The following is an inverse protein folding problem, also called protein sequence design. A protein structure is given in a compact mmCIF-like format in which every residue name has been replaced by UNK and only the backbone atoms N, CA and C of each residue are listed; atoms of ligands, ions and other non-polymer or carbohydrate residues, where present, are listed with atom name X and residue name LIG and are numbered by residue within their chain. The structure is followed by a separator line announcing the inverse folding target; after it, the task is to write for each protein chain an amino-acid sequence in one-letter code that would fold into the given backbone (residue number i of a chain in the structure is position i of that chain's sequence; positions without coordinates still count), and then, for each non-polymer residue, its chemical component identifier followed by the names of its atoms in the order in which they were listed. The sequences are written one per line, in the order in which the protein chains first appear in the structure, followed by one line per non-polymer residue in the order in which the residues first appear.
data_IF_661331844884
#
_entry.id   IF_661331844884
#
_cell.length_a   1.000
_cell.length_b   1.000
_cell.length_c   1.000
_cell.angle_alpha   90.00
_cell.angle_beta   90.00
_cell.angle_gamma   90.00
#
_symmetry.space_group_name_H-M   'P 1'
#
loop_
_entity.id
_entity.type
_entity.pdbx_description
1 polymer ?
#
# COMPACT_ATOMS: atom_id res chain seq x y z
N UNK A 1 -5.83 24.25 3.81
CA UNK A 1 -5.48 24.55 2.46
C UNK A 1 -6.77 24.18 1.46
N UNK A 2 -7.24 24.89 0.92
CA UNK A 2 -8.40 24.36 -0.42
C UNK A 2 -7.63 23.80 -1.45
N UNK A 3 -7.52 22.37 -1.11
CA UNK A 3 -7.18 21.45 -2.53
C UNK A 3 -7.75 21.56 -3.72
N UNK A 4 -8.75 22.35 -4.39
CA UNK A 4 -8.98 22.54 -5.56
C UNK A 4 -8.14 23.60 -6.20
N UNK A 5 -7.71 24.49 -5.56
CA UNK A 5 -6.99 25.48 -5.74
C UNK A 5 -6.28 25.30 -7.57
N UNK A 6 -6.52 26.23 -8.44
CA UNK A 6 -4.93 26.05 -9.32
C UNK A 6 -3.80 26.18 -9.07
N UNK A 7 -2.37 25.43 -9.19
CA UNK A 7 -1.59 25.79 -8.97
C UNK A 7 -0.94 27.02 -9.02
N UNK A 8 -1.24 27.90 -9.54
CA UNK A 8 -0.38 29.60 -10.23
C UNK A 8 -1.24 30.23 -9.17
N UNK A 9 -2.36 30.11 -8.78
CA UNK A 9 -3.13 30.64 -7.36
C UNK A 9 -2.62 30.24 -6.46
N UNK A 10 -2.08 28.96 -6.00
CA UNK A 10 -1.22 28.79 -4.77
C UNK A 10 0.06 29.40 -4.57
N UNK A 11 0.51 29.50 -6.21
CA UNK A 11 1.83 29.73 -6.09
C UNK A 11 2.10 31.64 -5.84
N UNK A 12 0.88 31.91 -6.21
CA UNK A 12 1.18 33.46 -5.76
C UNK A 12 0.71 34.00 -4.41
N UNK A 13 -0.59 33.22 -3.86
CA UNK A 13 -0.73 32.64 -2.41
C UNK A 13 0.67 32.80 -1.19
N UNK A 14 1.15 31.81 -1.77
CA UNK A 14 2.94 31.58 -0.99
C UNK A 14 3.93 32.52 -1.51
N UNK A 15 4.02 33.03 -2.71
CA UNK A 15 4.44 33.97 -2.74
C UNK A 15 4.29 35.49 -1.78
N UNK A 16 3.08 35.92 -1.53
CA UNK A 16 2.62 36.71 -1.04
C UNK A 16 2.53 37.05 0.19
N UNK A 17 2.22 35.40 0.90
CA UNK A 17 3.25 35.10 2.41
C UNK A 17 4.13 35.37 2.42
N UNK A 18 5.64 34.92 1.69
CA UNK A 18 6.57 34.85 1.96
C UNK A 18 6.98 36.27 2.59
N UNK A 19 7.77 36.51 3.58
CA UNK A 19 8.05 37.80 4.25
C UNK A 19 9.67 37.97 3.01
N UNK A 20 9.90 37.99 2.08
CA UNK A 20 11.19 38.16 1.15
C UNK A 20 11.05 39.96 1.34
N UNK A 21 12.40 40.19 0.76
CA UNK A 21 13.10 41.67 0.63
C UNK A 21 12.30 41.86 -0.93
N UNK A 22 11.96 43.38 -0.71
CA UNK A 22 11.23 43.79 -2.49
C UNK A 22 12.47 43.46 -3.14
N UNK A 23 13.75 43.70 -3.19
CA UNK A 23 14.77 43.03 -4.21
C UNK A 23 14.57 41.64 -4.49
N UNK A 24 14.14 40.83 -3.61
CA UNK A 24 14.48 39.80 -3.75
C UNK A 24 12.69 39.20 -4.36
N UNK A 25 11.77 39.58 -4.07
CA UNK A 25 10.84 39.29 -4.54
C UNK A 25 10.55 39.73 -6.12
N UNK A 26 10.94 40.92 -6.65
CA UNK A 26 11.53 41.01 -7.90
C UNK A 26 12.41 40.26 -8.80
N UNK A 27 12.82 39.35 -8.28
CA UNK A 27 13.68 38.58 -8.54
C UNK A 27 13.40 37.02 -9.38
N UNK A 28 11.82 36.69 -8.17
CA UNK A 28 11.25 35.41 -8.29
C UNK A 28 10.69 35.52 -9.56
N UNK A 29 10.71 34.53 -10.44
CA UNK A 29 9.93 34.53 -12.03
C UNK A 29 8.76 34.34 -11.72
N UNK A 30 7.63 34.84 -12.61
CA UNK A 30 6.14 34.64 -12.47
C UNK A 30 5.58 32.67 -12.26
N UNK A 31 5.02 32.08 -12.31
CA UNK A 31 4.47 30.97 -12.68
C UNK A 31 4.36 30.68 -14.08
N UNK A 32 4.21 31.83 -14.90
CA UNK A 32 3.99 31.23 -16.20
C UNK A 32 5.56 31.35 -17.04
N UNK A 33 6.34 31.73 -16.28
CA UNK A 33 7.82 32.06 -16.90
C UNK A 33 8.33 30.78 -16.40
N UNK A 34 7.77 30.62 -15.42
CA UNK A 34 8.50 29.14 -14.85
C UNK A 34 7.77 27.87 -15.72
N UNK A 35 6.42 27.62 -15.46
CA UNK A 35 5.87 26.96 -16.92
C UNK A 35 5.73 26.72 -18.66
N UNK A 36 6.67 28.33 -18.74
CA UNK A 36 7.59 28.34 -20.00
C UNK A 36 8.66 27.88 -20.10
N UNK A 37 9.20 27.87 -19.20
CA UNK A 37 10.79 27.69 -18.75
C UNK A 37 10.90 26.08 -19.13
N UNK A 38 9.76 25.81 -18.45
CA UNK A 38 9.61 23.91 -18.77
C UNK A 38 9.43 23.62 -19.39
N UNK A 39 8.28 24.07 -20.15
CA UNK A 39 7.38 23.73 -21.66
C UNK A 39 8.04 23.52 -22.72
N UNK A 40 9.63 24.57 -22.50
CA UNK A 40 10.41 24.72 -23.87
C UNK A 40 11.57 23.79 -24.13
N UNK A 41 12.08 23.15 -22.94
CA UNK A 41 12.55 22.08 -23.26
C UNK A 41 11.87 20.79 -23.55
N UNK A 42 10.89 20.68 -22.73
CA UNK A 42 9.72 18.94 -22.99
C UNK A 42 9.03 19.39 -24.50
N UNK A 43 9.37 20.29 -25.20
CA UNK A 43 8.75 20.62 -26.67
C UNK A 43 9.85 20.28 -27.45
N UNK A 44 11.12 20.08 -26.93
CA UNK A 44 12.08 19.43 -27.64
C UNK A 44 12.47 18.29 -27.45
N UNK A 45 11.81 17.72 -26.71
CA UNK A 45 11.87 16.21 -26.71
C UNK A 45 10.57 15.84 -27.08
N UNK A 46 9.62 16.32 -26.91
CA UNK A 46 7.83 15.64 -27.50
C UNK A 46 7.70 15.44 -28.86
N UNK A 47 7.23 14.24 -29.32
CA UNK A 47 7.45 14.12 -30.79
C UNK A 47 6.10 15.43 -31.33
N UNK A 48 6.21 15.40 -32.87
CA UNK A 48 5.42 16.21 -33.25
C UNK A 48 3.97 14.91 -33.10
N UNK A 49 2.57 15.91 -33.43
CA UNK A 49 1.63 14.92 -32.73
C UNK A 49 0.95 14.22 -33.74
N UNK A 50 0.40 12.84 -34.11
CA UNK A 50 0.27 12.15 -35.38
C UNK A 50 -0.90 13.14 -35.78
N UNK A 51 -1.02 12.70 -37.29
CA UNK A 51 -1.97 13.63 -37.94
C UNK A 51 -3.19 12.48 -38.28
N UNK A 52 -3.13 11.35 -38.24
CA UNK A 52 -4.18 10.39 -37.68
C UNK A 52 -3.73 9.55 -37.22
N UNK A 53 -4.92 8.15 -36.71
CA UNK A 53 -4.64 6.88 -36.44
C UNK A 53 -3.86 6.82 -36.12
N UNK A 54 -2.99 6.49 -37.41
CA UNK A 54 -2.43 5.65 -38.45
C UNK A 54 -0.92 6.39 -38.30
N UNK A 55 -0.24 5.75 -37.20
CA UNK A 55 1.56 6.20 -36.98
C UNK A 55 2.13 5.24 -36.15
N UNK A 56 3.61 5.02 -36.25
CA UNK A 56 4.11 4.03 -35.37
C UNK A 56 4.27 4.45 -34.06
N UNK A 57 4.47 3.67 -33.25
CA UNK A 57 4.74 4.01 -31.84
C UNK A 57 6.20 3.79 -31.95
N UNK A 58 7.18 4.76 -31.00
CA UNK A 58 8.76 4.58 -31.32
C UNK A 58 8.94 3.25 -30.16
N UNK A 59 9.77 2.81 -30.66
CA UNK A 59 10.55 1.53 -29.77
C UNK A 59 10.78 1.93 -28.40
N UNK A 60 11.18 3.32 -27.47
CA UNK A 60 11.35 3.43 -26.77
C UNK A 60 10.01 3.81 -25.72
N UNK A 61 8.96 3.75 -26.58
CA UNK A 61 7.51 3.60 -25.60
C UNK A 61 7.03 2.21 -25.68
N UNK A 62 7.47 1.37 -26.22
CA UNK A 62 7.35 -0.47 -25.95
C UNK A 62 7.64 -0.83 -24.69
N UNK A 63 8.53 -0.42 -23.90
CA UNK A 63 9.52 -0.55 -22.72
C UNK A 63 9.18 0.47 -21.73
N UNK A 64 9.29 -0.24 -20.06
CA UNK A 64 9.71 0.89 -19.18
C UNK A 64 11.18 1.16 -19.08
N UNK A 65 11.26 2.15 -18.09
CA UNK A 65 12.63 2.64 -17.92
C UNK A 65 13.74 1.40 -17.54
N UNK A 66 12.99 0.61 -17.02
CA UNK A 66 13.64 -0.73 -16.29
C UNK A 66 14.02 -1.74 -17.67
N UNK A 67 13.06 -1.64 -18.69
CA UNK A 67 13.27 -2.39 -20.29
C UNK A 67 12.40 -3.31 -19.90
N UNK A 68 11.53 -3.66 -19.32
CA UNK A 68 10.19 -4.20 -19.37
C UNK A 68 8.98 -4.06 -20.61
N UNK A 69 8.61 -4.63 -20.80
CA UNK A 69 7.78 -4.77 -21.61
C UNK A 69 6.26 -3.81 -21.16
N UNK A 70 6.18 -2.65 -22.09
CA UNK A 70 5.14 -1.76 -21.67
C UNK A 70 3.83 -1.45 -22.64
N UNK A 71 4.35 -1.40 -23.85
CA UNK A 71 3.16 -1.25 -24.66
C UNK A 71 2.62 -2.95 -25.04
N UNK A 72 1.10 -3.30 -24.65
CA UNK A 72 0.70 -4.53 -24.90
C UNK A 72 0.00 -4.90 -25.95
N UNK A 73 -1.12 -4.02 -26.23
CA UNK A 73 -1.79 -4.28 -27.33
C UNK A 73 -1.84 -2.99 -28.42
N UNK A 74 -1.58 -3.32 -29.29
CA UNK A 74 -1.97 -2.54 -30.93
C UNK A 74 -2.35 -2.91 -31.23
N UNK A 75 -3.28 -2.73 -31.56
CA UNK A 75 -4.44 -3.07 -32.94
C UNK A 75 -5.88 -2.50 -33.30
N UNK A 76 -6.00 -2.81 -34.60
CA UNK A 76 -6.92 -1.69 -35.06
C UNK A 76 -8.49 -3.01 -34.73
N UNK A 77 -9.69 -1.92 -34.46
CA UNK A 77 -10.55 -2.29 -34.44
C UNK A 77 -11.40 -1.96 -35.54
N UNK A 78 -12.04 -3.00 -36.36
CA UNK A 78 -12.52 -2.43 -37.42
C UNK A 78 -11.12 -1.52 -38.41
N UNK A 79 -12.21 -0.65 -39.37
CA UNK A 79 -11.04 -0.14 -40.66
C UNK A 79 -10.60 1.16 -40.25
N UNK A 80 -10.98 1.58 -39.10
CA UNK A 80 -10.56 3.13 -38.81
C UNK A 80 -9.79 3.51 -37.34
N UNK A 81 -10.70 2.89 -36.72
CA UNK A 81 -10.16 2.65 -35.03
C UNK A 81 -9.30 1.99 -34.46
N UNK A 82 -7.91 2.44 -33.48
CA UNK A 82 -7.25 1.84 -33.08
C UNK A 82 -7.26 1.80 -31.33
N UNK A 83 -6.79 0.82 -31.40
CA UNK A 83 -7.20 0.13 -29.38
C UNK A 83 -5.51 0.29 -29.04
N UNK A 84 -4.76 1.02 -28.92
CA UNK A 84 -3.66 0.86 -27.63
C UNK A 84 -3.79 0.30 -26.50
N UNK A 85 -3.17 -0.41 -25.94
CA UNK A 85 -3.12 -0.93 -24.38
C UNK A 85 -1.48 -0.54 -23.48
N UNK A 86 -1.53 0.19 -22.75
CA UNK A 86 -0.40 0.35 -21.76
C UNK A 86 -0.26 0.03 -20.56
N UNK A 87 0.54 -0.80 -20.07
CA UNK A 87 0.92 -1.46 -18.38
C UNK A 87 2.16 -2.14 -18.36
N UNK A 88 2.77 -2.42 -17.51
CA UNK A 88 3.54 -3.64 -17.28
C UNK A 88 3.31 -5.01 -16.84
N UNK A 89 4.02 -6.19 -16.64
CA UNK A 89 3.59 -7.26 -16.67
C UNK A 89 3.06 -7.44 -15.35
N UNK A 90 3.82 -6.36 -14.22
CA UNK A 90 3.38 -6.66 -12.47
C UNK A 90 2.02 -6.50 -12.53
N UNK A 91 2.01 -4.65 -12.83
CA UNK A 91 0.82 -4.27 -13.13
C UNK A 91 -0.66 -4.78 -13.75
N UNK A 92 -0.80 -5.65 -15.22
CA UNK A 92 -1.56 -6.77 -15.44
C UNK A 92 -1.43 -7.75 -14.13
N UNK A 93 -0.18 -8.61 -13.34
CA UNK A 93 -0.71 -9.21 -12.16
C UNK A 93 -1.50 -8.94 -11.12
N UNK A 94 -1.47 -7.73 -10.88
CA UNK A 94 -1.93 -7.01 -9.76
C UNK A 94 -3.35 -6.97 -10.28
N UNK A 95 -3.77 -6.51 -11.24
CA UNK A 95 -5.10 -6.41 -11.79
C UNK A 95 -5.74 -7.57 -11.67
N UNK A 96 -5.57 -8.51 -12.23
CA UNK A 96 -5.77 -9.73 -12.23
C UNK A 96 -6.17 -10.49 -10.72
N UNK A 97 -5.54 -10.27 -10.23
CA UNK A 97 -5.31 -10.83 -8.90
C UNK A 97 -6.49 -9.88 -7.41
N UNK A 98 -6.51 -8.68 -8.00
CA UNK A 98 -7.34 -7.24 -7.11
C UNK A 98 -8.83 -8.10 -7.19
N UNK A 99 -9.14 -7.86 -5.89
CA UNK A 99 -10.89 -8.50 -5.88
C UNK A 99 -11.77 -6.70 -5.79
N UNK A 100 -10.69 -5.82 -6.60
CA UNK A 100 -11.70 -4.47 -6.68
C UNK A 100 -11.07 -3.93 -7.81
N UNK A 101 -11.73 -3.75 -8.79
CA UNK A 101 -11.00 -2.79 -10.07
C UNK A 101 -12.32 -2.20 -10.17
N UNK A 102 -11.33 -0.60 -10.42
CA UNK A 102 -11.48 0.93 -10.08
C UNK A 102 -11.53 1.07 -11.56
N UNK A 103 -12.72 1.60 -12.51
CA UNK A 103 -12.14 1.83 -14.01
C UNK A 103 -12.92 3.57 -14.26
N UNK A 104 -12.38 4.32 -14.58
CA UNK A 104 -12.67 5.91 -15.32
C UNK A 104 -12.13 5.95 -16.70
N UNK A 105 -12.95 6.41 -17.07
CA UNK A 105 -12.92 7.04 -18.09
C UNK A 105 -13.31 8.89 -19.27
N UNK A 106 -12.08 9.36 -19.45
CA UNK A 106 -12.28 10.29 -19.57
C UNK A 106 -11.94 10.73 -21.10
N UNK A 107 -13.33 11.69 -21.29
CA UNK A 107 -13.57 12.18 -23.11
C UNK A 107 -12.28 13.05 -23.17
N UNK A 108 -12.71 14.50 -22.47
CA UNK A 108 -11.95 15.45 -22.67
C UNK A 108 -10.33 15.21 -22.42
N UNK A 109 -9.78 14.98 -22.17
CA UNK A 109 -8.46 14.35 -21.61
C UNK A 109 -7.76 13.63 -23.20
N UNK A 110 -8.67 13.26 -24.07
CA UNK A 110 -8.61 12.15 -24.72
C UNK A 110 -8.00 12.34 -26.14
N UNK A 111 -6.22 11.80 -26.17
CA UNK A 111 -5.66 12.46 -27.19
C UNK A 111 -6.61 12.73 -28.37
N UNK A 112 -6.09 13.16 -29.55
CA UNK A 112 -6.75 13.41 -31.44
C UNK A 112 -6.56 11.97 -31.73
N UNK A 113 -7.73 11.65 -32.20
CA UNK A 113 -8.16 10.37 -32.65
C UNK A 113 -8.24 9.29 -31.67
N UNK A 114 -8.75 9.29 -30.82
CA UNK A 114 -9.23 8.51 -30.15
C UNK A 114 -10.56 8.59 -29.95
N UNK A 115 -11.33 7.87 -28.95
CA UNK A 115 -12.48 8.35 -28.60
C UNK A 115 -12.59 8.24 -26.98
N UNK A 116 -12.00 7.72 -26.58
CA UNK A 116 -12.00 7.59 -24.93
C UNK A 116 -10.55 7.13 -24.43
N UNK A 117 -10.11 7.52 -23.25
CA UNK A 117 -8.74 7.28 -22.86
C UNK A 117 -9.29 6.63 -21.14
N UNK A 118 -8.77 5.44 -21.30
CA UNK A 118 -9.23 4.53 -20.06
C UNK A 118 -8.30 4.32 -19.14
N UNK A 119 -8.66 4.65 -17.55
CA UNK A 119 -7.52 4.60 -16.47
C UNK A 119 -7.73 3.09 -15.52
N UNK A 120 -7.52 2.30 -15.64
CA UNK A 120 -7.54 0.86 -14.52
C UNK A 120 -7.00 1.14 -13.73
N UNK A 121 -7.41 1.21 -12.16
CA UNK A 121 -6.55 1.12 -10.97
C UNK A 121 -7.50 -0.12 -10.05
N UNK A 122 -6.26 -0.87 -9.28
CA UNK A 122 -6.70 -2.06 -8.88
C UNK A 122 -6.44 -1.88 -7.32
N UNK A 123 -7.09 -2.01 -6.31
CA UNK A 123 -6.97 -1.75 -4.98
C UNK A 123 -6.29 -3.26 -4.72
N UNK A 124 -4.94 -3.87 -3.81
CA UNK A 124 -4.50 -4.45 -3.25
C UNK A 124 -4.13 -4.10 -1.94
N UNK A 125 -4.93 -4.48 -1.65
CA UNK A 125 -5.04 -4.72 0.30
C UNK A 125 -3.89 -5.96 0.66
N UNK A 126 -2.83 -5.32 0.51
CA UNK A 126 -1.34 -6.32 0.99
C UNK A 126 -1.17 -5.92 2.80
N UNK A 127 -1.96 -6.73 3.63
CA UNK A 127 -1.02 -6.48 4.83
C UNK A 127 -0.03 -7.62 5.22
N UNK A 128 0.35 -8.08 4.30
CA UNK A 128 1.51 -9.34 4.02
C UNK A 128 2.73 -7.84 3.96
N UNK A 129 3.79 -7.78 4.91
CA UNK A 129 4.47 -6.89 5.12
C UNK A 129 5.86 -7.91 4.58
N UNK A 130 5.14 -9.11 4.70
CA UNK A 130 6.30 -10.15 4.18
C UNK A 130 7.26 -10.53 3.29
N UNK A 131 6.22 -9.79 1.85
CA UNK A 131 6.22 -9.80 0.31
C UNK A 131 8.05 -8.83 0.22
N UNK A 132 7.92 -7.99 0.90
CA UNK A 132 9.11 -7.03 0.74
C UNK A 132 10.10 -7.03 1.83
N UNK A 133 9.79 -7.09 2.93
CA UNK A 133 10.97 -7.80 4.34
C UNK A 133 11.51 -8.80 4.21
N UNK A 134 10.55 -10.00 3.79
CA UNK A 134 11.07 -11.35 3.51
C UNK A 134 12.58 -11.37 2.83
N UNK A 135 12.81 -10.99 1.53
CA UNK A 135 13.75 -10.75 0.84
C UNK A 135 14.92 -9.85 1.30
N UNK A 136 14.74 -9.00 2.05
CA UNK A 136 15.60 -8.38 2.89
C UNK A 136 16.10 -9.17 3.96
N UNK A 137 15.32 -9.31 5.11
CA UNK A 137 15.88 -10.02 6.28
C UNK A 137 16.70 -11.67 5.72
N UNK A 138 16.36 -11.83 4.36
CA UNK A 138 16.80 -13.06 3.90
C UNK A 138 18.55 -12.49 3.22
N UNK A 139 18.83 -11.29 2.97
CA UNK A 139 19.76 -10.92 2.60
C UNK A 139 21.30 -10.36 3.11
N UNK A 140 20.05 -9.50 4.32
CA UNK A 140 20.99 -9.14 5.91
C UNK A 140 21.37 -10.13 6.96
N UNK A 141 20.24 -11.39 6.95
CA UNK A 141 20.64 -12.20 8.14
C UNK A 141 20.53 -13.88 7.44
N UNK A 142 21.32 -14.26 6.47
CA UNK A 142 21.10 -15.50 6.01
C UNK A 142 21.11 -16.91 6.80
N UNK A 143 21.41 -16.69 8.07
CA UNK A 143 21.23 -17.58 8.89
C UNK A 143 20.18 -17.27 9.81
N UNK A 144 18.92 -16.32 9.81
CA UNK A 144 17.69 -16.19 10.47
C UNK A 144 16.54 -16.88 9.83
N UNK A 145 16.08 -17.88 11.10
CA UNK A 145 15.18 -18.82 10.39
C UNK A 145 13.48 -17.98 10.62
N UNK A 146 13.11 -17.92 9.22
CA UNK A 146 11.76 -16.92 9.74
C UNK A 146 10.41 -17.86 10.27
N UNK A 147 10.06 -18.48 11.31
CA UNK A 147 9.21 -19.05 11.86
C UNK A 147 7.58 -18.70 12.04
N UNK A 148 7.81 -16.91 11.44
CA UNK A 148 6.02 -16.49 11.59
C UNK A 148 6.31 -15.07 11.68
N UNK A 149 5.33 -14.24 11.80
CA UNK A 149 4.76 -12.89 11.74
C UNK A 149 4.24 -12.60 13.18
N UNK A 150 4.36 -11.65 13.96
CA UNK A 150 3.47 -11.01 14.87
C UNK A 150 2.25 -10.92 14.72
N UNK A 151 1.78 -10.31 13.61
CA UNK A 151 0.86 -10.17 12.65
C UNK A 151 -0.46 -11.35 12.45
N UNK A 152 -0.11 -12.37 12.06
CA UNK A 152 -0.47 -13.55 11.71
C UNK A 152 -0.61 -14.25 12.99
N UNK A 153 -0.15 -14.24 14.17
CA UNK A 153 0.27 -14.57 15.49
C UNK A 153 -0.98 -14.03 16.41
N UNK A 154 -1.04 -12.50 16.42
CA UNK A 154 -2.53 -11.81 17.05
C UNK A 154 -3.12 -11.90 16.23
N UNK A 155 -3.66 -12.48 15.14
CA UNK A 155 -4.92 -12.42 14.16
C UNK A 155 -5.53 -13.82 14.85
N UNK A 156 -4.20 -14.86 14.49
CA UNK A 156 -4.92 -16.47 14.99
C UNK A 156 -5.32 -15.83 16.79
N UNK A 157 -4.98 -15.24 17.27
CA UNK A 157 -5.51 -15.31 19.05
C UNK A 157 -6.46 -14.55 18.79
N UNK A 158 -6.87 -13.12 18.04
CA UNK A 158 -8.02 -12.54 18.03
C UNK A 158 -9.37 -13.21 17.39
N UNK A 159 -8.63 -14.51 16.56
CA UNK A 159 -9.94 -14.82 15.61
C UNK A 159 -10.43 -16.02 16.58
N UNK A 160 -9.43 -16.84 17.85
CA UNK A 160 -10.06 -17.31 18.90
C UNK A 160 -10.65 -16.54 19.76
N UNK A 161 -10.77 -15.44 19.97
CA UNK A 161 -11.14 -14.54 20.98
C UNK A 161 -12.59 -14.23 19.98
N UNK A 162 -12.55 -14.08 19.20
CA UNK A 162 -14.35 -13.94 18.50
C UNK A 162 -14.88 -15.16 18.48
N UNK A 163 -14.35 -16.79 18.38
CA UNK A 163 -14.86 -18.27 18.70
C UNK A 163 -15.39 -18.46 19.52
N UNK A 164 -15.11 -18.31 20.76
CA UNK A 164 -14.94 -18.00 21.89
C UNK A 164 -16.38 -16.91 22.71
N UNK A 165 -16.88 -16.42 21.98
CA UNK A 165 -17.78 -14.94 21.79
C UNK A 165 -17.32 -14.20 22.68
N UNK A 166 -16.56 -13.88 23.03
CA UNK A 166 -15.42 -12.91 23.50
C UNK A 166 -15.67 -11.32 23.22
N UNK A 167 -15.87 -11.42 21.60
CA UNK A 167 -15.72 -10.52 20.51
C UNK A 167 -16.29 -8.82 21.39
N UNK A 168 -17.18 -8.65 21.89
CA UNK A 168 -18.03 -7.43 22.50
C UNK A 168 -17.06 -7.70 24.15
N UNK A 169 -17.51 -8.26 24.52
CA UNK A 169 -16.61 -7.95 25.81
C UNK A 169 -14.90 -7.58 25.76
N UNK A 170 -13.98 -8.31 24.54
CA UNK A 170 -12.89 -7.56 24.62
C UNK A 170 -12.92 -5.57 24.19
N UNK A 171 -13.67 -5.88 23.86
CA UNK A 171 -13.94 -3.82 22.86
C UNK A 171 -14.67 -3.15 24.27
N UNK A 172 -15.26 -3.79 25.04
CA UNK A 172 -16.25 -3.27 26.08
C UNK A 172 -15.56 -3.16 27.01
N UNK A 173 -15.06 -4.40 27.84
CA UNK A 173 -14.77 -4.54 28.66
C UNK A 173 -13.17 -4.73 29.20
N UNK A 174 -12.48 -3.59 30.02
CA UNK A 174 -10.88 -2.99 29.82
C UNK A 174 -10.05 -3.75 30.57
N UNK A 175 -10.74 -4.92 31.53
CA UNK A 175 -10.02 -5.86 31.87
C UNK A 175 -9.61 -6.67 31.41
N UNK A 176 -10.86 -7.25 30.63
CA UNK A 176 -10.68 -8.33 29.45
C UNK A 176 -9.59 -8.18 28.29
N UNK A 177 -10.00 -6.83 27.50
CA UNK A 177 -8.89 -6.06 26.49
C UNK A 177 -7.57 -6.18 26.82
N UNK A 178 -6.85 -5.73 28.28
CA UNK A 178 -5.72 -5.53 28.98
C UNK A 178 -5.28 -6.83 28.81
N UNK A 179 -6.24 -8.28 29.52
CA UNK A 179 -5.86 -9.74 29.27
C UNK A 179 -5.28 -10.38 28.45
N UNK A 180 -5.92 -9.88 27.36
CA UNK A 180 -6.00 -10.73 25.40
C UNK A 180 -4.86 -9.75 25.19
N UNK A 181 -4.83 -8.51 25.35
CA UNK A 181 -3.30 -7.91 24.95
C UNK A 181 -2.43 -7.97 25.26
N UNK A 182 -2.58 -8.49 26.84
CA UNK A 182 -1.24 -9.13 28.13
C UNK A 182 -0.71 -10.51 27.04
N UNK A 183 -1.72 -11.11 26.51
CA UNK A 183 -1.32 -12.41 26.03
C UNK A 183 -0.85 -12.48 24.91
N UNK A 184 -1.05 -10.86 23.92
CA UNK A 184 -1.00 -11.01 22.52
C UNK A 184 0.90 -10.37 22.56
N UNK A 185 1.33 -9.70 23.98
CA UNK A 185 2.04 -9.26 23.94
C UNK A 185 3.43 -10.36 24.05
N UNK A 186 2.91 -11.32 24.48
CA UNK A 186 3.94 -12.37 25.13
C UNK A 186 4.94 -12.43 24.00
N UNK A 187 4.93 -13.00 22.98
CA UNK A 187 5.58 -12.85 21.51
C UNK A 187 6.44 -12.20 21.21
N UNK A 188 6.60 -10.79 22.41
CA UNK A 188 7.68 -9.97 21.96
C UNK A 188 8.46 -9.78 23.58
N UNK A 189 8.59 -10.82 24.39
CA UNK A 189 9.23 -10.84 24.96
C UNK A 189 10.41 -11.88 25.31
N UNK A 190 11.69 -11.54 26.18
CA UNK A 190 12.33 -12.71 26.09
C UNK A 190 12.10 -14.09 26.20
N UNK A 191 12.33 -15.16 25.74
CA UNK A 191 11.87 -16.36 25.73
C UNK A 191 12.41 -17.10 27.44
N UNK A 192 13.13 -16.27 27.98
CA UNK A 192 13.43 -16.79 28.93
C UNK A 192 12.25 -16.70 30.40
N UNK A 193 11.38 -15.74 29.54
CA UNK A 193 10.67 -14.79 30.39
C UNK A 193 9.01 -14.76 30.03
N UNK A 194 8.89 -15.31 28.85
CA UNK A 194 7.38 -16.38 28.20
C UNK A 194 6.50 -17.09 29.12
N UNK A 195 7.45 -18.63 29.75
CA UNK A 195 6.63 -19.06 30.28
C UNK A 195 5.91 -18.76 31.62
N UNK A 196 7.25 -17.92 32.45
CA UNK A 196 6.79 -17.18 33.79
C UNK A 196 5.19 -16.17 33.46
N UNK A 197 5.84 -15.60 32.57
CA UNK A 197 4.80 -14.30 32.04
C UNK A 197 3.31 -14.86 32.44
N UNK A 198 3.60 -15.84 31.29
CA UNK A 198 2.01 -16.92 30.67
C UNK A 198 1.33 -16.88 32.01
N UNK A 199 2.10 -17.98 32.93
CA UNK A 199 1.70 -18.56 34.18
C UNK A 199 1.10 -17.26 35.06
N UNK A 200 1.90 -16.16 35.24
CA UNK A 200 1.48 -15.02 35.90
C UNK A 200 0.46 -14.31 35.70
N UNK A 201 -0.07 -14.58 34.50
CA UNK A 201 -1.19 -13.98 33.59
C UNK A 201 -2.41 -14.79 33.92
N UNK A 202 -2.00 -15.70 33.74
CA UNK A 202 -3.33 -17.42 33.74
C UNK A 202 -3.19 -17.17 35.35
N UNK A 203 -2.90 -17.30 36.48
CA UNK A 203 -3.23 -16.82 37.20
C UNK A 203 -3.80 -15.48 38.07
N UNK A 204 -3.34 -14.95 37.72
CA UNK A 204 -4.07 -13.41 37.86
C UNK A 204 -5.56 -13.14 37.59
N UNK A 205 -5.47 -13.71 36.66
CA UNK A 205 -7.17 -13.91 35.39
C UNK A 205 -7.85 -14.88 36.26
N UNK A 206 -7.76 -16.09 36.70
CA UNK A 206 -8.25 -16.67 37.42
C UNK A 206 -9.52 -16.58 38.19
N UNK A 207 -9.04 -15.48 39.43
CA UNK A 207 -9.67 -15.00 40.61
C UNK A 207 -11.03 -14.40 40.06
N UNK A 208 -11.13 -13.87 38.75
CA UNK A 208 -12.38 -12.64 38.70
C UNK A 208 -13.01 -12.99 37.43
N UNK A 209 -13.03 -14.32 36.28
CA UNK A 209 -13.21 -13.79 35.09
C UNK A 209 -14.48 -15.31 34.79
N UNK A 210 -15.38 -14.50 33.37
CA UNK A 210 -15.72 -15.56 32.85
C UNK A 210 -15.08 -16.56 32.40
N UNK A 211 -16.04 -17.86 31.85
CA UNK A 211 -15.38 -19.29 31.61
C UNK A 211 -14.56 -19.24 30.15
N UNK A 212 -15.49 -18.57 29.42
CA UNK A 212 -14.46 -17.79 28.36
C UNK A 212 -13.18 -17.74 28.03
N UNK A 213 -12.61 -16.86 28.97
CA UNK A 213 -11.32 -16.26 29.33
C UNK A 213 -10.57 -17.68 29.65
N UNK A 214 -10.74 -18.92 30.28
CA UNK A 214 -10.26 -19.82 30.45
C UNK A 214 -9.88 -20.52 29.67
N UNK A 215 -11.26 -20.44 28.66
CA UNK A 215 -10.68 -20.98 27.13
C UNK A 215 -9.50 -21.20 26.55
N UNK A 216 -9.88 -19.37 26.42
CA UNK A 216 -8.75 -18.75 25.75
C UNK A 216 -7.44 -19.11 26.26
N UNK A 217 -7.26 -19.07 27.25
CA UNK A 217 -5.74 -19.81 28.05
C UNK A 217 -5.14 -20.64 28.25
N UNK A 218 -5.75 -21.68 27.90
CA UNK A 218 -6.05 -23.60 27.64
C UNK A 218 -5.68 -23.56 26.35
N UNK A 219 -6.32 -22.92 25.46
CA UNK A 219 -6.16 -22.54 24.17
C UNK A 219 -4.52 -22.26 23.54
N UNK A 220 -4.40 -21.25 23.95
CA UNK A 220 -2.75 -20.64 24.51
C UNK A 220 -2.00 -21.49 24.82
N UNK A 221 -2.14 -22.46 25.97
CA UNK A 221 -1.28 -23.13 26.41
C UNK A 221 -1.02 -24.41 25.66
N UNK A 222 -2.01 -24.56 25.12
CA UNK A 222 -1.77 -26.35 24.14
C UNK A 222 -1.46 -25.86 22.74
N UNK A 223 -1.86 -24.95 22.31
CA UNK A 223 -1.27 -24.69 20.68
C UNK A 223 0.01 -23.86 20.76
N UNK A 224 0.30 -22.25 21.62
CA UNK A 224 1.40 -21.84 21.38
C UNK A 224 2.63 -22.02 22.86
N UNK A 225 2.45 -22.07 23.67
CA UNK A 225 2.86 -23.26 24.82
C UNK A 225 3.77 -24.32 24.45
N UNK A 226 3.41 -25.37 23.63
CA UNK A 226 3.29 -27.31 24.02
C UNK A 226 3.39 -27.09 22.34
N UNK A 227 2.93 -27.20 21.31
CA UNK A 227 2.78 -27.33 19.94
C UNK A 227 4.06 -26.46 19.30
N UNK A 228 4.12 -25.28 19.51
CA UNK A 228 4.70 -24.67 18.66
C UNK A 228 6.26 -24.48 19.56
N UNK A 229 7.53 -24.84 18.98
CA UNK A 229 8.40 -24.74 19.48
C UNK A 229 8.65 -23.74 20.11
N UNK A 230 9.32 -23.21 21.36
CA UNK A 230 9.59 -21.99 22.23
C UNK A 230 11.16 -21.99 21.55
N UNK A 231 12.13 -22.82 21.64
CA UNK A 231 13.12 -22.86 21.28
C UNK A 231 13.42 -23.06 19.94
N UNK A 232 14.04 -22.08 18.91
CA UNK A 232 14.31 -21.48 17.59
C UNK A 232 15.26 -20.33 17.71
#
# INVERSE_FOLDING_TARGET
MNETAPVSKIYDEEISKAQFSPELLASVPLIHEIESGLNYPRRKLTPILPTSAVFDIPDSYHTTASGEKFLFCDTFIGRKKRMLLFGSPKQLELLFDSSIVLMDGTFSSTPPYFDQTFTLHCLKFDCNFESGLMPAISVEFPEAVHNGCHFHYNQSIYRRIQSLGLATAYSSDDEVRSCCKKLMSLAMMPLQEVETSFYNLRTETNSRVKQELRQLFLYFDQYWMTEVPLEM
#
